data_IF_837852972938
#
_entry.id   IF_837852972938
#
_cell.length_a   1.000
_cell.length_b   1.000
_cell.length_c   1.000
_cell.angle_alpha   90.00
_cell.angle_beta   90.00
_cell.angle_gamma   90.00
#
_symmetry.space_group_name_H-M   'P 1'
#
loop_
_entity.id
_entity.type
_entity.pdbx_description
1 polymer ?
#
# COMPACT_ATOMS: atom_id res chain seq x y z
N UNK A 1 -11.07 -22.37 -36.05
CA UNK A 1 -11.71 -22.50 -34.72
C UNK A 1 -10.23 -21.57 -34.16
N UNK A 2 -11.06 -20.18 -34.13
CA UNK A 2 -9.80 -19.42 -33.66
C UNK A 2 -8.80 -19.29 -31.99
N UNK A 3 -7.93 -18.80 -31.48
CA UNK A 3 -7.54 -19.08 -30.29
C UNK A 3 -8.08 -18.15 -29.34
N UNK A 4 -8.99 -18.84 -28.29
CA UNK A 4 -9.73 -18.21 -27.61
C UNK A 4 -9.10 -17.84 -26.20
N UNK A 5 -7.21 -17.92 -26.35
CA UNK A 5 -6.24 -17.42 -25.09
C UNK A 5 -6.41 -16.19 -25.12
N UNK A 6 -7.03 -14.82 -25.78
CA UNK A 6 -6.85 -13.74 -25.65
C UNK A 6 -7.56 -13.12 -25.08
N UNK A 7 -8.57 -13.36 -24.67
CA UNK A 7 -10.29 -12.37 -23.77
C UNK A 7 -9.70 -12.70 -22.61
N UNK A 8 -9.17 -13.42 -21.68
CA UNK A 8 -9.13 -13.37 -20.27
C UNK A 8 -7.74 -12.38 -20.05
N UNK A 9 -7.32 -11.84 -20.73
CA UNK A 9 -6.17 -11.11 -20.56
C UNK A 9 -6.54 -9.69 -19.95
N UNK A 10 -7.78 -9.35 -20.68
CA UNK A 10 -8.35 -8.21 -20.62
C UNK A 10 -9.38 -7.93 -19.52
N UNK A 11 -9.84 -9.01 -18.62
CA UNK A 11 -10.98 -8.55 -17.61
C UNK A 11 -10.14 -8.47 -16.53
N UNK A 12 -10.73 -7.37 -15.61
CA UNK A 12 -10.39 -6.87 -14.31
C UNK A 12 -10.37 -7.84 -13.23
N UNK A 13 -8.83 -7.73 -12.72
CA UNK A 13 -8.47 -8.76 -11.59
C UNK A 13 -9.61 -9.37 -10.39
N UNK A 14 -10.61 -8.55 -10.18
CA UNK A 14 -11.75 -8.71 -9.51
C UNK A 14 -12.64 -9.58 -10.53
N UNK A 15 -12.78 -9.61 -11.53
CA UNK A 15 -13.74 -10.45 -12.26
C UNK A 15 -13.05 -11.91 -12.52
N UNK A 16 -12.01 -11.73 -12.93
CA UNK A 16 -11.01 -13.26 -12.98
C UNK A 16 -10.75 -13.74 -11.73
N UNK A 17 -10.87 -13.34 -10.21
CA UNK A 17 -11.28 -13.70 -8.96
C UNK A 17 -12.14 -14.74 -8.86
N UNK A 18 -13.26 -14.04 -9.27
CA UNK A 18 -14.70 -14.58 -9.21
C UNK A 18 -14.74 -16.06 -8.75
N UNK A 19 -13.76 -16.92 -9.35
CA UNK A 19 -13.82 -18.22 -9.14
C UNK A 19 -13.03 -18.71 -8.14
N UNK A 20 -12.39 -17.77 -7.33
CA UNK A 20 -11.40 -18.36 -6.41
C UNK A 20 -10.11 -19.18 -6.71
N UNK A 21 -9.70 -19.10 -8.34
CA UNK A 21 -8.75 -19.26 -8.98
C UNK A 21 -8.14 -17.78 -9.00
N UNK A 22 -7.01 -18.17 -9.00
CA UNK A 22 -5.53 -17.28 -8.94
C UNK A 22 -4.97 -17.69 -10.71
N UNK A 23 -5.23 -16.89 -10.97
CA UNK A 23 -4.38 -17.15 -12.65
C UNK A 23 -2.84 -17.24 -12.78
N UNK A 24 -2.23 -18.27 -13.50
CA UNK A 24 -0.64 -18.50 -13.42
C UNK A 24 0.00 -17.45 -13.95
N UNK A 25 -0.25 -16.76 -14.43
CA UNK A 25 0.47 -15.56 -15.36
C UNK A 25 0.55 -14.30 -14.11
N UNK A 26 -0.19 -14.47 -13.20
CA UNK A 26 -0.06 -13.62 -11.85
C UNK A 26 1.10 -14.15 -10.74
N UNK A 27 1.50 -15.67 -10.47
CA UNK A 27 2.41 -16.50 -9.19
C UNK A 27 3.49 -15.91 -10.09
N UNK A 28 3.89 -14.88 -9.03
CA UNK A 28 5.15 -14.41 -9.70
C UNK A 28 6.31 -16.28 -8.59
N UNK A 29 6.74 -16.49 -9.85
CA UNK A 29 7.90 -17.21 -9.16
C UNK A 29 9.38 -16.44 -8.50
N UNK A 30 8.95 -16.90 -7.41
CA UNK A 30 10.45 -16.38 -6.61
C UNK A 30 11.49 -17.48 -7.14
N UNK A 31 12.13 -16.94 -7.86
CA UNK A 31 13.27 -17.49 -8.05
C UNK A 31 14.50 -17.08 -6.72
N UNK A 32 14.74 -17.75 -5.94
CA UNK A 32 15.38 -17.85 -4.89
C UNK A 32 16.11 -17.25 -4.81
N UNK A 33 16.27 -15.64 -3.67
CA UNK A 33 17.13 -14.87 -2.97
C UNK A 33 16.22 -14.05 -1.77
N UNK A 34 14.77 -13.75 -1.99
CA UNK A 34 14.03 -12.91 -1.07
C UNK A 34 12.99 -14.28 -0.13
N UNK A 35 13.26 -15.18 1.00
CA UNK A 35 12.87 -15.61 1.60
C UNK A 35 11.90 -14.21 2.00
N UNK A 36 10.18 -13.99 1.17
CA UNK A 36 9.50 -13.62 1.80
C UNK A 36 8.90 -14.85 2.79
N UNK A 37 9.21 -15.02 4.16
CA UNK A 37 8.73 -16.32 4.76
C UNK A 37 6.81 -16.27 5.29
N UNK A 38 6.53 -17.79 4.94
CA UNK A 38 4.80 -17.23 5.12
C UNK A 38 4.68 -16.71 6.46
N UNK A 39 4.86 -16.02 6.99
CA UNK A 39 5.09 -15.76 8.16
C UNK A 39 4.60 -13.99 7.96
N UNK A 40 3.45 -13.63 8.68
CA UNK A 40 3.36 -11.80 8.33
C UNK A 40 4.63 -11.22 8.19
N UNK A 41 4.33 -9.76 7.58
CA UNK A 41 5.63 -9.30 7.10
C UNK A 41 6.10 -8.50 8.81
N UNK A 42 7.35 -8.08 9.55
CA UNK A 42 7.30 -7.59 10.68
C UNK A 42 6.52 -6.32 10.03
N UNK A 43 5.99 -6.45 10.91
CA UNK A 43 5.19 -4.62 11.33
C UNK A 43 6.32 -3.65 11.42
N UNK A 44 6.70 -2.99 10.45
CA UNK A 44 7.71 -1.44 10.39
C UNK A 44 6.61 -0.43 10.68
N UNK A 45 6.85 -0.12 12.31
CA UNK A 45 7.00 1.54 12.09
C UNK A 45 7.13 2.13 11.31
N UNK A 46 6.52 2.34 10.47
CA UNK A 46 7.04 3.70 9.47
C UNK A 46 6.36 4.90 9.78
N UNK A 47 7.37 6.20 9.36
CA UNK A 47 6.91 7.15 10.10
C UNK A 47 5.57 7.64 9.96
N UNK A 48 5.01 8.45 10.86
CA UNK A 48 3.51 9.11 10.75
C UNK A 48 3.98 10.48 10.95
N UNK A 49 2.97 11.19 10.59
CA UNK A 49 3.23 12.70 10.38
C UNK A 49 1.92 13.61 10.59
N UNK A 50 1.54 14.75 11.45
CA UNK A 50 0.55 15.16 11.21
C UNK A 50 0.23 16.41 10.23
N UNK A 51 -0.25 16.45 9.39
CA UNK A 51 -0.11 17.77 8.76
C UNK A 51 -0.89 19.08 9.59
N UNK A 52 -1.76 18.68 10.21
CA UNK A 52 -2.06 20.03 10.81
C UNK A 52 -0.46 20.74 11.72
N UNK A 53 0.17 19.88 12.09
CA UNK A 53 1.74 20.28 12.42
C UNK A 53 2.63 20.92 11.72
N UNK A 54 2.46 20.36 10.21
CA UNK A 54 3.44 20.86 9.41
C UNK A 54 2.66 21.97 8.86
N UNK A 55 1.37 22.35 8.81
CA UNK A 55 0.70 23.60 7.93
C UNK A 55 1.58 24.74 9.24
N UNK A 56 1.19 24.33 10.63
CA UNK A 56 1.63 25.28 11.52
C UNK A 56 3.17 25.95 11.51
N UNK A 57 4.54 24.99 10.46
CA UNK A 57 5.23 25.33 11.02
C UNK A 57 6.20 24.72 11.76
N UNK A 58 5.81 23.35 12.44
CA UNK A 58 6.24 23.07 13.85
C UNK A 58 7.37 22.20 12.90
N UNK A 59 8.75 22.76 14.15
CA UNK A 59 10.11 22.59 13.45
C UNK A 59 10.08 21.14 13.72
N UNK A 60 9.38 20.75 14.81
CA UNK A 60 9.67 19.03 15.00
C UNK A 60 9.48 18.37 13.85
N UNK A 61 8.19 18.42 13.63
CA UNK A 61 7.40 18.20 12.42
C UNK A 61 8.05 18.06 11.07
N UNK A 62 8.97 19.13 10.71
CA UNK A 62 9.22 19.48 9.87
C UNK A 62 10.79 18.25 9.81
N UNK A 63 11.20 17.90 10.97
CA UNK A 63 12.98 17.27 11.16
C UNK A 63 12.27 15.91 10.97
N UNK A 64 10.97 15.46 11.77
CA UNK A 64 10.28 14.08 11.20
C UNK A 64 10.03 13.93 9.77
N UNK A 65 9.56 15.03 8.46
CA UNK A 65 9.58 14.83 7.51
C UNK A 65 10.67 14.59 7.05
N UNK A 66 11.49 15.88 6.99
CA UNK A 66 13.31 14.98 6.48
C UNK A 66 14.11 14.18 6.47
N UNK A 67 13.52 13.42 8.01
CA UNK A 67 14.41 12.34 8.28
C UNK A 67 13.55 11.19 7.47
N UNK A 68 12.34 10.83 7.34
CA UNK A 68 11.52 10.29 6.83
C UNK A 68 11.59 9.75 5.27
N UNK A 69 12.01 10.98 4.77
CA UNK A 69 12.11 11.47 3.22
C UNK A 69 13.48 10.87 3.10
N UNK A 70 14.50 11.03 4.32
CA UNK A 70 15.99 11.10 3.89
C UNK A 70 16.11 9.25 4.16
N UNK A 71 15.36 8.29 5.10
CA UNK A 71 15.60 7.07 5.72
C UNK A 71 14.56 6.23 4.29
N UNK A 72 13.11 6.46 4.70
CA UNK A 72 12.34 5.61 4.16
C UNK A 72 11.61 5.62 2.77
N UNK A 73 12.07 7.35 2.44
CA UNK A 73 11.24 7.39 1.50
C UNK A 73 9.88 7.80 1.14
N UNK A 74 9.14 6.97 2.53
CA UNK A 74 7.83 7.45 2.59
C UNK A 74 7.69 7.85 3.77
N UNK A 75 5.98 8.48 4.33
CA UNK A 75 5.88 8.68 5.60
C UNK A 75 3.83 8.11 5.73
N UNK A 76 3.32 7.73 6.65
CA UNK A 76 1.81 7.73 6.87
C UNK A 76 1.79 9.09 7.56
N UNK A 77 0.72 9.97 6.62
CA UNK A 77 -0.51 11.05 7.61
C UNK A 77 -1.59 10.64 8.16
N UNK A 78 -1.85 11.51 9.31
CA UNK A 78 -2.73 11.48 10.08
C UNK A 78 -3.23 12.75 10.43
N UNK A 79 -4.33 12.82 9.61
CA UNK A 79 -5.03 14.42 9.86
C UNK A 79 -6.64 14.21 10.57
N UNK A 80 -6.20 15.18 12.07
CA UNK A 80 -7.45 14.65 12.89
C UNK A 80 -8.62 15.93 12.03
N UNK A 81 -9.28 15.84 11.57
CA UNK A 81 -10.65 16.48 11.02
C UNK A 81 -11.29 15.85 12.13
N UNK A 82 -11.69 16.89 13.41
CA UNK A 82 -12.36 16.87 14.46
C UNK A 82 -13.93 17.19 13.79
N UNK A 83 -14.31 16.71 13.12
CA UNK A 83 -15.67 16.45 13.30
C UNK A 83 -16.68 15.80 12.03
N UNK A 84 -16.73 14.43 12.07
CA UNK A 84 -18.06 14.06 11.41
C UNK A 84 -19.22 14.04 12.31
N UNK A 85 -19.75 14.70 13.02
CA UNK A 85 -20.87 14.34 13.50
C UNK A 85 -21.77 14.30 12.79
N UNK A 86 -21.99 12.58 12.28
CA UNK A 86 -23.46 11.77 11.88
C UNK A 86 -24.28 12.47 13.10
N UNK A 87 -24.90 13.37 12.93
CA UNK A 87 -26.05 12.94 13.54
C UNK A 87 -27.30 12.47 13.08
N UNK A 88 -27.91 11.33 13.67
CA UNK A 88 -28.70 10.04 13.18
C UNK A 88 -29.95 11.16 12.82
#
# INVERSE_FOLDING_TARGET
MAPEAKYDQLKPVQELLQSGVVPEMYLQQLKDEHQVGDGPLPLMDGPIMDFSLLSSSNLEELSKLRSALSTWGCFQNIYEEKTRHLNY
#
